data_IF_404971467578
#
_entry.id   IF_404971467578
#
_cell.length_a   1.000
_cell.length_b   1.000
_cell.length_c   1.000
_cell.angle_alpha   90.00
_cell.angle_beta   90.00
_cell.angle_gamma   90.00
#
_symmetry.space_group_name_H-M   'P 1'
#
loop_
_entity.id
_entity.type
_entity.pdbx_description
1 polymer ?
#
# COMPACT_ATOMS: atom_id res chain seq x y z
N UNK A 1 3.28 -27.34 5.22
CA UNK A 1 2.50 -26.51 4.05
C UNK A 1 3.90 -25.94 3.09
N UNK A 2 4.10 -26.43 1.82
CA UNK A 2 5.37 -25.76 1.46
C UNK A 2 4.74 -25.76 -0.18
N UNK A 3 5.47 -24.63 -0.38
CA UNK A 3 4.97 -24.14 -1.65
C UNK A 3 5.39 -24.15 -3.26
N UNK A 4 5.39 -25.30 -3.65
CA UNK A 4 6.01 -26.02 -4.87
C UNK A 4 6.15 -25.26 -6.22
N UNK A 5 4.90 -24.88 -6.71
CA UNK A 5 5.14 -24.10 -7.71
C UNK A 5 3.87 -23.33 -8.08
N UNK A 6 4.02 -21.73 -9.15
CA UNK A 6 2.77 -21.53 -9.28
C UNK A 6 3.39 -21.17 -10.70
N UNK A 7 2.05 -21.56 -11.35
CA UNK A 7 2.31 -20.47 -12.83
C UNK A 7 1.01 -19.47 -13.56
N UNK A 8 1.35 -18.64 -14.27
CA UNK A 8 0.55 -17.59 -14.69
C UNK A 8 0.58 -18.11 -16.35
N UNK A 9 -0.57 -18.43 -16.44
CA UNK A 9 -0.86 -18.35 -18.01
C UNK A 9 -2.62 -17.86 -18.32
N UNK A 10 -2.90 -17.46 -19.38
CA UNK A 10 -4.29 -17.31 -19.63
C UNK A 10 -4.92 -16.39 -18.64
N UNK A 11 -4.65 -15.98 -18.44
CA UNK A 11 -5.49 -14.74 -17.21
C UNK A 11 -6.02 -16.00 -15.65
N UNK A 12 -4.89 -16.68 -15.66
CA UNK A 12 -5.05 -17.92 -14.70
C UNK A 12 -4.18 -18.08 -13.97
N UNK A 13 -3.89 -18.11 -12.80
CA UNK A 13 -3.01 -18.75 -11.63
C UNK A 13 -3.19 -20.03 -11.31
N UNK A 14 -2.18 -21.58 -11.72
CA UNK A 14 -2.42 -21.97 -10.56
C UNK A 14 -1.52 -22.45 -10.05
N UNK A 15 -1.78 -23.13 -9.27
CA UNK A 15 -1.00 -23.38 -7.75
C UNK A 15 -0.88 -25.10 -7.31
N UNK A 16 0.54 -25.18 -6.50
CA UNK A 16 0.52 -26.50 -6.26
C UNK A 16 1.46 -26.85 -5.15
N UNK A 17 0.79 -26.63 -3.88
CA UNK A 17 1.24 -26.98 -2.38
C UNK A 17 0.87 -27.90 -1.97
N UNK A 18 2.49 -28.55 -1.41
CA UNK A 18 2.53 -29.75 -0.90
C UNK A 18 1.87 -29.39 1.05
N UNK A 19 1.46 -30.19 1.51
CA UNK A 19 1.06 -30.32 2.71
C UNK A 19 1.14 -32.00 3.32
N UNK A 20 2.28 -31.44 4.06
CA UNK A 20 2.55 -33.08 4.80
C UNK A 20 3.01 -34.31 3.37
N UNK A 21 1.73 -35.49 3.23
CA UNK A 21 2.27 -36.10 2.12
C UNK A 21 0.98 -35.81 0.82
N UNK A 22 0.40 -34.93 1.27
CA UNK A 22 -0.57 -34.65 -0.04
C UNK A 22 -0.15 -33.44 -0.69
N UNK A 23 -0.45 -33.57 -1.77
CA UNK A 23 -0.71 -32.32 -3.06
C UNK A 23 -1.66 -31.89 -2.93
N UNK A 24 -1.91 -30.46 -3.10
CA UNK A 24 -3.17 -29.72 -3.19
C UNK A 24 -2.91 -28.88 -4.47
N UNK A 25 -4.14 -28.88 -5.37
CA UNK A 25 -3.88 -28.46 -6.85
C UNK A 25 -4.86 -27.19 -6.48
N UNK A 26 -4.39 -25.78 -7.29
CA UNK A 26 -6.01 -25.20 -7.27
C UNK A 26 -5.48 -24.44 -8.38
N UNK A 27 -6.74 -23.70 -8.65
CA UNK A 27 -6.78 -23.22 -9.81
C UNK A 27 -7.08 -21.64 -9.62
N UNK A 28 -7.16 -20.20 -9.63
CA UNK A 28 -8.50 -19.53 -9.54
C UNK A 28 -8.03 -18.42 -10.84
N UNK A 29 -9.04 -18.15 -11.38
CA UNK A 29 -8.82 -16.48 -12.30
C UNK A 29 -8.35 -14.91 -11.84
N UNK A 30 -7.42 -14.43 -12.45
CA UNK A 30 -6.38 -13.42 -12.22
C UNK A 30 -6.98 -12.10 -12.26
N UNK A 31 -7.81 -11.20 -11.20
CA UNK A 31 -8.15 -10.29 -11.43
C UNK A 31 -7.77 -9.23 -11.50
N UNK A 32 -7.57 -8.84 -12.84
CA UNK A 32 -6.88 -7.76 -13.73
C UNK A 32 -7.00 -6.42 -12.80
N UNK A 33 -5.66 -5.85 -12.44
CA UNK A 33 -5.95 -4.37 -11.73
C UNK A 33 -6.32 -3.57 -12.81
N UNK A 34 -7.26 -2.75 -12.55
CA UNK A 34 -8.01 -2.04 -12.97
C UNK A 34 -7.26 -0.92 -12.62
N UNK A 35 -6.78 -0.14 -13.84
CA UNK A 35 -5.62 1.50 -13.15
C UNK A 35 -6.91 2.42 -12.73
N UNK A 36 -6.69 2.70 -11.42
CA UNK A 36 -8.26 3.74 -11.22
C UNK A 36 -7.74 4.98 -11.88
N UNK A 37 -8.81 5.06 -12.90
CA UNK A 37 -9.27 6.31 -13.34
C UNK A 37 -8.56 7.47 -12.72
N UNK A 38 -7.60 8.39 -12.83
CA UNK A 38 -7.43 9.26 -12.09
C UNK A 38 -8.74 9.94 -12.11
N UNK A 39 -9.20 10.18 -10.66
CA UNK A 39 -10.36 11.41 -10.18
C UNK A 39 -10.09 12.34 -11.47
N UNK A 40 -10.99 12.95 -12.08
CA UNK A 40 -10.48 14.14 -13.16
C UNK A 40 -11.07 15.25 -11.93
N UNK A 41 -10.04 15.50 -11.36
CA UNK A 41 -10.53 16.69 -10.08
C UNK A 41 -11.37 17.98 -10.71
N UNK A 42 -12.53 17.95 -10.22
CA UNK A 42 -13.48 18.96 -10.45
C UNK A 42 -12.70 20.21 -10.27
N UNK A 43 -12.72 21.04 -11.07
CA UNK A 43 -12.09 22.21 -11.04
C UNK A 43 -13.14 23.46 -10.34
N UNK A 44 -13.72 22.76 -8.70
CA UNK A 44 -14.49 23.97 -8.51
C UNK A 44 -13.25 24.01 -7.63
N UNK A 45 -12.69 25.31 -8.23
CA UNK A 45 -12.05 26.33 -7.27
C UNK A 45 -13.07 26.95 -6.13
N UNK A 46 -12.83 26.13 -5.11
CA UNK A 46 -13.15 26.71 -3.69
C UNK A 46 -12.49 28.04 -3.63
N UNK A 47 -13.86 29.00 -3.56
CA UNK A 47 -13.45 30.40 -4.05
C UNK A 47 -11.89 31.06 -2.97
N UNK A 48 -11.62 31.77 -3.72
CA UNK A 48 -10.31 32.29 -2.97
C UNK A 48 -9.88 32.58 -1.56
N UNK A 49 -9.28 31.92 -0.73
CA UNK A 49 -8.71 32.23 0.52
C UNK A 49 -7.51 32.09 0.05
N UNK A 50 -6.88 33.57 -0.56
CA UNK A 50 -5.11 33.42 -0.72
C UNK A 50 -4.44 33.23 0.76
N UNK A 51 -4.34 32.49 1.61
CA UNK A 51 -3.80 31.96 2.41
C UNK A 51 -2.13 31.70 1.65
N UNK A 52 -1.04 32.74 1.09
CA UNK A 52 0.17 32.48 1.14
C UNK A 52 0.61 31.79 2.38
N UNK A 53 0.46 30.16 1.99
CA UNK A 53 1.15 29.68 3.27
C UNK A 53 2.39 30.01 2.62
N UNK A 54 3.93 30.13 3.25
CA UNK A 54 4.89 30.18 2.74
C UNK A 54 5.53 28.68 2.97
N UNK A 55 6.40 28.83 1.87
CA UNK A 55 7.01 26.88 1.53
C UNK A 55 7.46 26.18 2.62
N UNK A 56 7.95 27.33 3.63
CA UNK A 56 8.84 27.17 4.92
C UNK A 56 8.08 26.47 5.60
N UNK A 57 6.81 26.94 5.79
CA UNK A 57 5.50 26.26 6.81
C UNK A 57 5.43 24.98 6.39
N UNK A 58 5.52 24.81 5.30
CA UNK A 58 4.53 23.31 4.61
C UNK A 58 6.28 22.36 5.19
N UNK A 59 7.16 22.93 4.99
CA UNK A 59 8.37 21.65 4.94
C UNK A 59 8.72 21.79 6.58
N UNK A 60 8.37 22.83 7.29
CA UNK A 60 8.31 22.03 9.22
C UNK A 60 7.30 21.05 8.77
N UNK A 61 5.80 21.54 8.70
CA UNK A 61 4.83 20.46 8.97
C UNK A 61 5.04 19.04 8.60
N UNK A 62 6.07 19.26 7.15
CA UNK A 62 6.27 17.85 7.04
C UNK A 62 7.62 17.09 7.85
N UNK A 63 8.39 18.27 7.99
CA UNK A 63 9.58 17.67 8.83
C UNK A 63 8.95 16.67 10.51
N UNK A 64 8.22 17.94 10.64
CA UNK A 64 7.31 17.68 12.26
C UNK A 64 6.67 15.82 11.89
N UNK A 65 5.98 15.71 11.00
CA UNK A 65 4.92 14.51 10.54
C UNK A 65 5.94 13.46 10.88
N UNK A 66 7.24 13.71 10.01
CA UNK A 66 8.30 12.65 9.89
C UNK A 66 8.62 12.49 11.26
N UNK A 67 9.21 12.98 11.94
CA UNK A 67 9.75 13.47 13.48
C UNK A 67 9.30 12.75 14.70
N UNK A 68 7.44 13.02 15.06
CA UNK A 68 6.97 12.71 15.71
C UNK A 68 6.17 11.00 15.23
N UNK A 69 6.38 10.70 14.05
CA UNK A 69 6.00 8.98 13.55
C UNK A 69 7.43 8.38 13.62
N UNK A 70 8.81 8.74 13.83
CA UNK A 70 9.67 8.01 14.29
C UNK A 70 10.28 8.15 15.90
N UNK A 71 9.51 8.99 16.21
CA UNK A 71 9.43 9.12 17.82
C UNK A 71 8.58 8.37 18.77
N UNK A 72 7.69 8.19 18.15
CA UNK A 72 5.78 7.11 18.40
C UNK A 72 6.63 5.82 17.90
N UNK A 73 7.23 5.71 17.13
CA UNK A 73 8.07 3.93 16.82
C UNK A 73 8.88 3.89 17.59
N UNK A 74 9.90 4.66 17.98
CA UNK A 74 10.77 4.36 18.78
C UNK A 74 10.35 4.04 20.46
N UNK A 75 9.29 4.96 20.87
CA UNK A 75 8.67 4.92 22.19
C UNK A 75 8.20 3.77 22.00
N UNK A 76 7.40 3.43 21.15
CA UNK A 76 6.63 1.37 21.14
C UNK A 76 7.76 1.04 21.08
N UNK A 77 8.62 0.73 20.34
CA UNK A 77 9.73 -0.01 20.37
C UNK A 77 10.30 -0.68 22.12
N UNK A 78 10.80 0.79 22.75
CA UNK A 78 11.34 0.82 23.86
C UNK A 78 10.45 0.05 25.28
N UNK A 79 8.78 0.49 24.74
CA UNK A 79 8.35 -0.66 25.74
C UNK A 79 7.72 -2.04 25.76
N UNK A 80 8.66 -2.51 24.85
CA UNK A 80 8.69 -3.82 24.29
C UNK A 80 10.34 -4.87 24.71
N UNK A 81 10.54 -3.63 25.47
CA UNK A 81 11.96 -4.38 25.95
C UNK A 81 12.48 -4.50 27.61
#
# INVERSE_FOLDING_TARGET
MELMYIKYKNNTKSTVIKDGDKLIKSESNIIPLRSKEKIKESKNYCNSISNEISEDKINEQITDFFFNAVHKNYLANKKNF
#
